data_IF_431700403397
#
_entry.id   IF_431700403397
#
_cell.length_a   1.000
_cell.length_b   1.000
_cell.length_c   1.000
_cell.angle_alpha   90.00
_cell.angle_beta   90.00
_cell.angle_gamma   90.00
#
_symmetry.space_group_name_H-M   'P 1'
#
loop_
_entity.id
_entity.type
_entity.pdbx_description
1 polymer ?
#
# COMPACT_ATOMS: atom_id res chain seq x y z
N UNK A 1 0.67 -27.28 -8.30
CA UNK A 1 -0.62 -27.37 -7.29
C UNK A 1 -0.58 -26.80 -6.16
N UNK A 2 0.25 -26.90 -5.65
CA UNK A 2 0.51 -26.29 -3.81
C UNK A 2 0.87 -24.90 -3.93
N UNK A 3 1.40 -24.15 -4.85
CA UNK A 3 0.99 -22.72 -5.08
C UNK A 3 -0.50 -22.24 -5.15
N UNK A 4 -1.32 -23.05 -5.88
CA UNK A 4 -2.53 -23.10 -5.93
C UNK A 4 -3.46 -23.06 -4.90
N UNK A 5 -2.99 -24.20 -3.61
CA UNK A 5 -3.85 -24.58 -3.00
C UNK A 5 -3.31 -23.85 -1.75
N UNK A 6 -2.14 -23.16 -1.77
CA UNK A 6 -1.57 -22.12 -0.76
C UNK A 6 -2.31 -20.56 -0.63
N UNK A 7 -2.50 -20.00 -2.22
CA UNK A 7 -3.37 -19.34 -2.13
C UNK A 7 -4.83 -19.34 -2.16
N UNK A 8 -5.62 -20.52 -2.14
CA UNK A 8 -6.95 -20.31 -2.07
C UNK A 8 -6.86 -20.67 0.06
N UNK A 9 -5.96 -21.16 0.40
CA UNK A 9 -5.75 -21.38 1.64
C UNK A 9 -6.03 -19.57 2.20
N UNK A 10 -5.10 -19.31 1.85
CA UNK A 10 -5.46 -17.81 2.24
C UNK A 10 -6.38 -16.39 1.55
N UNK A 11 -7.41 -16.64 0.50
CA UNK A 11 -8.53 -16.16 -0.10
C UNK A 11 -9.31 -16.94 0.71
N UNK A 12 -9.18 -17.62 1.09
CA UNK A 12 -10.58 -18.10 2.38
C UNK A 12 -10.77 -17.49 3.17
N UNK A 13 -9.59 -17.34 4.02
CA UNK A 13 -9.64 -16.19 5.03
C UNK A 13 -10.52 -15.03 5.10
N UNK A 14 -10.86 -14.07 3.21
CA UNK A 14 -11.52 -13.11 2.83
C UNK A 14 -12.59 -13.28 3.51
N UNK A 15 -13.48 -14.49 3.05
CA UNK A 15 -15.20 -14.65 3.12
C UNK A 15 -15.81 -13.56 3.79
N UNK A 16 -15.42 -13.22 5.18
CA UNK A 16 -16.46 -13.22 6.51
C UNK A 16 -15.64 -11.42 5.99
N UNK A 17 -14.99 -10.90 5.12
CA UNK A 17 -15.36 -9.70 4.61
C UNK A 17 -16.49 -8.96 3.88
N UNK A 18 -17.01 -10.14 3.24
CA UNK A 18 -18.61 -10.67 2.17
C UNK A 18 -19.66 -10.54 2.95
N UNK A 19 -20.78 -9.62 2.46
CA UNK A 19 -22.24 -10.24 3.06
C UNK A 19 -22.97 -11.19 2.19
N UNK A 20 -22.32 -11.43 0.75
CA UNK A 20 -23.02 -12.15 -0.22
C UNK A 20 -21.91 -13.07 -0.64
N UNK A 21 -22.38 -14.47 -0.70
CA UNK A 21 -21.30 -15.63 -1.53
C UNK A 21 -20.69 -15.01 -2.89
N UNK A 22 -21.74 -15.09 -3.67
CA UNK A 22 -21.83 -14.23 -4.66
C UNK A 22 -20.34 -13.43 -5.02
N UNK A 23 -20.59 -12.49 -4.27
CA UNK A 23 -19.33 -11.26 -4.10
C UNK A 23 -18.42 -11.70 -3.69
N UNK A 24 -17.99 -12.97 -2.65
CA UNK A 24 -16.67 -13.35 -2.89
C UNK A 24 -16.35 -14.28 -3.88
N UNK A 25 -17.15 -15.14 -4.64
CA UNK A 25 -16.60 -15.83 -5.76
C UNK A 25 -16.12 -14.66 -6.59
N UNK A 26 -16.83 -13.77 -6.94
CA UNK A 26 -16.63 -12.23 -7.70
C UNK A 26 -14.99 -12.10 -7.30
N UNK A 27 -14.74 -12.05 -6.35
CA UNK A 27 -13.73 -11.44 -5.68
C UNK A 27 -12.26 -12.45 -6.04
N UNK A 28 -12.50 -13.67 -5.43
CA UNK A 28 -11.58 -14.73 -5.98
C UNK A 28 -11.43 -15.31 -7.17
N UNK A 29 -12.14 -14.94 -8.42
CA UNK A 29 -12.41 -14.55 -9.52
C UNK A 29 -11.50 -13.74 -10.15
N UNK A 30 -11.81 -12.53 -9.50
CA UNK A 30 -11.04 -11.31 -10.60
C UNK A 30 -9.27 -11.48 -10.01
N UNK A 31 -9.08 -11.72 -8.76
CA UNK A 31 -8.04 -11.73 -7.67
C UNK A 31 -7.06 -12.91 -9.17
N UNK A 32 -7.72 -14.19 -9.10
CA UNK A 32 -7.21 -15.22 -9.87
C UNK A 32 -7.13 -14.33 -11.16
N UNK A 33 -7.70 -13.86 -11.59
CA UNK A 33 -7.74 -13.18 -13.02
C UNK A 33 -6.20 -11.74 -13.27
N UNK A 34 -6.18 -11.51 -11.96
CA UNK A 34 -5.06 -10.15 -11.71
C UNK A 34 -3.55 -11.40 -11.90
N UNK A 35 -4.06 -12.47 -11.04
CA UNK A 35 -2.39 -12.96 -11.17
C UNK A 35 -1.70 -13.76 -12.20
N UNK A 36 -3.10 -14.62 -12.99
CA UNK A 36 -2.89 -15.05 -13.96
C UNK A 36 -2.48 -14.62 -15.33
N UNK A 37 -3.47 -13.25 -15.69
CA UNK A 37 -3.16 -12.60 -16.84
C UNK A 37 -1.64 -12.16 -17.58
N UNK A 38 -1.71 -12.36 -19.04
CA UNK A 38 -0.73 -12.26 -19.37
C UNK A 38 -0.71 -11.11 -20.43
N UNK A 39 -2.06 -10.81 -20.58
CA UNK A 39 -2.79 -9.12 -21.39
C UNK A 39 -2.23 -8.03 -20.68
N UNK A 40 -2.21 -7.06 -21.36
CA UNK A 40 -2.54 -5.82 -20.64
C UNK A 40 -3.41 -5.57 -19.84
N UNK A 41 -3.32 -4.99 -18.38
CA UNK A 41 -4.12 -5.45 -17.10
C UNK A 41 -5.62 -4.19 -17.47
N UNK A 42 -6.43 -5.18 -17.14
CA UNK A 42 -7.72 -4.36 -17.60
C UNK A 42 -8.82 -5.95 -17.27
N UNK A 43 -10.04 -5.28 -16.56
CA UNK A 43 -11.39 -6.34 -16.61
C UNK A 43 -11.35 -7.16 -17.29
N UNK A 44 -11.43 -6.76 -18.45
CA UNK A 44 -11.48 -8.31 -19.95
C UNK A 44 -10.29 -9.05 -19.85
N UNK A 45 -9.14 -8.60 -19.47
CA UNK A 45 -7.58 -9.30 -19.33
C UNK A 45 -7.86 -10.16 -18.22
N UNK A 46 -8.30 -9.84 -17.29
CA UNK A 46 -8.39 -10.81 -15.56
C UNK A 46 -9.51 -11.90 -16.25
N UNK A 47 -11.01 -11.79 -17.02
CA UNK A 47 -11.75 -12.87 -17.36
C UNK A 47 -11.13 -13.67 -18.43
N UNK A 48 -10.15 -13.07 -19.39
CA UNK A 48 -9.89 -13.62 -20.54
C UNK A 48 -8.95 -14.72 -19.67
N UNK A 49 -8.11 -14.03 -18.97
CA UNK A 49 -7.05 -15.25 -18.34
C UNK A 49 -7.56 -16.52 -17.49
N UNK A 50 -9.13 -16.61 -17.31
CA UNK A 50 -9.79 -17.57 -16.63
C UNK A 50 -11.20 -18.35 -18.04
N UNK A 51 -10.66 -18.32 -19.02
CA UNK A 51 -11.61 -18.27 -19.84
C UNK A 51 -12.88 -17.99 -19.85
N UNK A 52 -13.32 -17.03 -18.75
CA UNK A 52 -14.56 -16.69 -18.95
C UNK A 52 -14.97 -15.69 -20.35
N UNK A 53 -16.33 -15.80 -20.81
CA UNK A 53 -16.74 -15.22 -21.58
C UNK A 53 -17.75 -13.68 -21.25
N UNK A 54 -17.73 -12.75 -22.81
CA UNK A 54 -17.88 -11.40 -22.54
C UNK A 54 -19.23 -11.26 -21.66
N UNK A 55 -20.02 -12.81 -21.75
CA UNK A 55 -21.42 -12.55 -21.10
C UNK A 55 -21.42 -11.87 -19.80
N UNK A 56 -20.11 -12.69 -19.05
CA UNK A 56 -19.70 -12.27 -17.62
C UNK A 56 -19.10 -10.90 -17.13
N UNK A 57 -18.62 -10.41 -18.29
CA UNK A 57 -18.13 -8.65 -18.04
C UNK A 57 -18.93 -7.75 -17.46
N UNK A 58 -20.10 -7.44 -17.72
CA UNK A 58 -21.37 -7.03 -16.25
C UNK A 58 -21.25 -6.96 -15.12
N UNK A 59 -20.86 -8.56 -14.90
CA UNK A 59 -21.25 -8.93 -13.39
C UNK A 59 -19.71 -8.81 -12.43
N UNK A 60 -18.67 -8.82 -13.54
CA UNK A 60 -16.87 -8.20 -12.91
C UNK A 60 -17.39 -6.70 -12.88
N UNK A 61 -17.57 -5.93 -13.40
CA UNK A 61 -17.77 -4.72 -13.32
C UNK A 61 -18.57 -4.59 -12.19
N UNK A 62 -20.17 -5.12 -11.82
CA UNK A 62 -20.67 -4.97 -10.53
C UNK A 62 -19.95 -5.23 -9.48
N UNK A 63 -19.24 -6.36 -9.26
CA UNK A 63 -18.57 -6.31 -8.47
C UNK A 63 -17.55 -5.10 -7.52
N UNK A 64 -17.05 -4.16 -8.72
CA UNK A 64 -16.63 -2.87 -8.06
C UNK A 64 -17.39 -1.78 -7.84
N UNK A 65 -18.83 -2.22 -7.73
CA UNK A 65 -19.26 -0.99 -7.25
C UNK A 65 -20.32 -1.53 -6.28
N UNK A 66 -20.12 -3.16 -6.28
CA UNK A 66 -21.61 -3.75 -5.39
C UNK A 66 -21.03 -3.11 -3.46
N UNK A 67 -22.26 -3.10 -2.86
CA UNK A 67 -22.66 -3.21 -1.89
C UNK A 67 -22.85 -4.33 -0.86
N UNK A 68 -21.95 -5.30 -1.34
CA UNK A 68 -22.13 -6.50 -0.57
C UNK A 68 -20.55 -6.37 0.15
N UNK A 69 -19.73 -5.43 0.33
CA UNK A 69 -18.52 -6.01 0.76
C UNK A 69 -18.22 -4.14 1.16
N UNK A 70 -17.49 -4.38 1.97
CA UNK A 70 -16.81 -2.79 1.93
C UNK A 70 -15.01 -2.99 2.04
N UNK A 71 -14.56 -1.97 0.95
CA UNK A 71 -12.69 -2.28 0.75
C UNK A 71 -12.46 -2.19 2.51
N UNK A 72 -12.38 -1.44 3.19
CA UNK A 72 -11.50 -1.38 4.49
C UNK A 72 -12.07 -3.08 5.29
N UNK A 73 -12.66 -2.88 5.38
CA UNK A 73 -13.08 -4.58 6.08
C UNK A 73 -11.42 -5.69 5.15
N UNK A 74 -11.92 -5.73 3.66
CA UNK A 74 -11.46 -6.36 2.71
C UNK A 74 -9.69 -5.88 3.28
N UNK A 75 -9.21 -5.16 3.38
CA UNK A 75 -7.87 -4.49 3.73
C UNK A 75 -7.30 -4.80 5.14
N UNK A 76 -8.45 -4.49 6.06
CA UNK A 76 -8.42 -4.95 7.91
C UNK A 76 -7.98 -6.60 7.58
N UNK A 77 -8.86 -7.50 6.88
CA UNK A 77 -8.85 -9.06 7.17
C UNK A 77 -7.18 -9.13 6.44
N UNK A 78 -6.87 -9.06 5.44
CA UNK A 78 -5.43 -8.89 4.77
C UNK A 78 -4.26 -8.10 5.71
N UNK A 79 -4.30 -7.42 6.47
CA UNK A 79 -3.50 -6.69 6.87
C UNK A 79 -3.11 -7.71 8.75
N UNK A 80 -4.49 -8.21 8.80
CA UNK A 80 -4.55 -9.30 9.99
C UNK A 80 -3.81 -10.17 9.72
N UNK A 81 -4.36 -10.88 8.75
CA UNK A 81 -3.37 -12.11 7.69
C UNK A 81 -2.13 -11.79 8.16
N UNK A 82 -1.41 -10.94 7.35
CA UNK A 82 -0.21 -11.14 7.52
C UNK A 82 0.45 -10.59 8.87
N UNK A 83 -0.24 -10.16 9.74
CA UNK A 83 0.42 -9.68 11.02
C UNK A 83 -0.07 -10.68 12.22
N UNK A 84 -0.25 -12.11 11.50
CA UNK A 84 -0.39 -13.32 11.92
C UNK A 84 1.03 -14.31 11.53
N UNK A 85 1.68 -13.57 10.07
CA UNK A 85 2.69 -14.64 9.72
C UNK A 85 3.98 -14.52 10.26
N UNK A 86 4.63 -15.55 10.46
CA UNK A 86 6.04 -15.94 11.38
C UNK A 86 7.12 -14.77 9.85
N UNK A 87 6.77 -14.43 8.96
CA UNK A 87 7.93 -14.05 8.18
C UNK A 87 7.24 -12.56 7.97
N UNK A 88 6.46 -12.42 8.91
CA UNK A 88 6.27 -10.86 9.19
C UNK A 88 7.25 -10.19 9.76
N UNK A 89 8.13 -8.87 9.36
CA UNK A 89 8.80 -8.24 10.27
C UNK A 89 8.90 -7.46 11.37
N UNK A 90 9.75 -7.68 12.58
CA UNK A 90 9.44 -6.96 13.89
C UNK A 90 10.75 -6.20 14.24
N UNK A 91 10.46 -4.87 14.94
CA UNK A 91 11.28 -4.40 15.21
C UNK A 91 10.93 -4.34 16.89
N UNK A 92 11.79 -4.55 18.26
CA UNK A 92 11.22 -4.56 19.55
C UNK A 92 9.86 -5.70 20.01
N UNK A 93 9.85 -6.52 18.91
CA UNK A 93 9.00 -7.38 19.05
C UNK A 93 7.79 -7.06 18.43
N UNK A 94 7.62 -5.66 17.93
CA UNK A 94 6.34 -5.13 17.26
C UNK A 94 6.64 -4.97 15.70
N UNK A 95 5.32 -4.53 15.00
CA UNK A 95 5.09 -4.94 13.77
C UNK A 95 5.94 -3.73 13.24
N UNK A 96 6.47 -3.88 11.92
CA UNK A 96 6.91 -2.45 11.71
C UNK A 96 6.06 -1.95 9.71
N UNK A 97 5.87 -1.18 9.68
CA UNK A 97 4.67 -0.91 8.64
C UNK A 97 5.14 0.80 8.37
N UNK A 98 5.01 0.59 6.65
CA UNK A 98 5.72 1.79 5.52
C UNK A 98 4.39 2.45 5.29
N UNK A 99 4.71 3.49 4.99
CA UNK A 99 3.80 4.27 4.49
C UNK A 99 4.39 5.70 3.60
N UNK A 100 3.44 5.72 2.23
CA UNK A 100 3.92 6.57 1.46
C UNK A 100 3.09 7.61 0.55
N UNK A 101 2.98 8.10 -0.30
CA UNK A 101 1.99 8.60 -1.18
C UNK A 101 3.00 8.39 -2.48
N UNK A 102 1.95 8.29 -3.54
CA UNK A 102 2.09 7.77 -4.84
C UNK A 102 1.18 8.84 -5.98
N UNK A 103 1.40 9.59 -6.73
CA UNK A 103 1.12 10.37 -7.62
C UNK A 103 1.47 9.52 -9.14
N UNK A 104 -0.31 9.41 -9.86
CA UNK A 104 -0.65 8.74 -10.48
C UNK A 104 -1.48 9.53 -11.92
N UNK A 105 -0.87 9.34 -12.78
CA UNK A 105 -1.14 10.18 -14.16
C UNK A 105 -2.07 9.48 -14.82
N UNK A 106 -3.82 10.15 -14.98
CA UNK A 106 -4.61 10.20 -15.66
C UNK A 106 -4.86 10.98 -16.54
N UNK A 107 -5.01 10.98 -17.82
CA UNK A 107 -5.64 11.36 -18.72
C UNK A 107 -7.29 11.15 -18.78
N UNK A 108 -7.72 10.19 -18.26
CA UNK A 108 -9.26 10.55 -18.51
C UNK A 108 -10.17 11.53 -18.05
N UNK A 109 -10.69 12.15 -18.39
CA UNK A 109 -11.34 13.92 -18.61
C UNK A 109 -12.82 14.10 -17.69
N UNK A 110 -13.11 12.73 -17.29
CA UNK A 110 -14.43 12.76 -17.11
C UNK A 110 -13.98 11.45 -15.83
N UNK A 111 -13.15 11.53 -15.15
CA UNK A 111 -12.48 10.74 -13.54
C UNK A 111 -12.57 11.53 -12.72
N UNK A 112 -13.58 11.31 -11.63
CA UNK A 112 -13.42 11.93 -10.62
C UNK A 112 -12.21 12.11 -9.54
N UNK A 113 -11.98 13.57 -9.06
CA UNK A 113 -10.70 13.25 -8.34
C UNK A 113 -9.63 14.04 -9.05
N UNK A 114 -9.78 13.85 -10.30
CA UNK A 114 -7.94 14.27 -10.91
C UNK A 114 -7.97 15.27 -10.60
N UNK A 115 -6.43 15.86 -10.67
CA UNK A 115 -5.76 16.88 -10.21
C UNK A 115 -4.73 17.06 -10.75
N UNK A 116 -4.22 18.54 -11.23
CA UNK A 116 -3.08 18.93 -11.21
C UNK A 116 -1.66 18.81 -10.28
N UNK A 117 -0.67 18.05 -10.03
CA UNK A 117 0.08 18.03 -9.03
C UNK A 117 1.40 18.31 -9.52
N UNK A 118 2.57 18.85 -8.82
CA UNK A 118 3.87 19.44 -8.94
C UNK A 118 4.21 17.70 -8.17
N UNK A 119 5.46 17.41 -9.14
CA UNK A 119 6.50 16.49 -8.20
C UNK A 119 7.67 16.73 -7.58
N UNK A 120 7.86 16.40 -6.58
CA UNK A 120 8.35 17.03 -6.07
C UNK A 120 9.98 16.10 -5.56
N UNK A 121 10.49 15.33 -7.08
CA UNK A 121 10.84 14.43 -7.04
C UNK A 121 12.46 14.78 -8.07
N UNK A 122 13.61 15.02 -7.57
CA UNK A 122 14.88 15.25 -7.55
C UNK A 122 15.14 14.59 -9.22
N UNK A 123 14.41 13.80 -10.29
CA UNK A 123 14.80 12.42 -10.88
C UNK A 123 14.45 13.94 -12.27
N UNK A 124 15.47 13.89 -12.91
CA UNK A 124 15.73 14.33 -14.12
C UNK A 124 14.50 14.27 -15.77
N UNK A 125 14.46 12.48 -15.53
CA UNK A 125 13.82 12.04 -16.02
C UNK A 125 12.04 11.80 -16.06
N UNK A 126 11.79 13.00 -14.81
CA UNK A 126 9.94 12.96 -14.48
C UNK A 126 9.47 14.45 -14.68
N UNK A 127 8.27 13.96 -15.19
CA UNK A 127 7.60 15.64 -15.80
C UNK A 127 7.61 16.88 -14.08
N UNK A 128 8.27 17.88 -14.30
CA UNK A 128 7.75 18.46 -12.91
C UNK A 128 5.94 18.68 -12.60
N UNK A 129 5.59 18.71 -13.31
CA UNK A 129 3.72 18.42 -13.39
C UNK A 129 3.17 17.08 -13.70
N UNK A 130 2.16 16.77 -12.77
CA UNK A 130 1.84 15.72 -13.30
C UNK A 130 -0.28 15.98 -13.18
N UNK A 131 -0.67 15.82 -14.00
CA UNK A 131 -2.16 15.13 -14.33
C UNK A 131 -2.75 13.75 -13.64
N UNK A 132 -3.59 13.87 -12.44
CA UNK A 132 -4.62 12.53 -11.91
C UNK A 132 -4.45 12.27 -10.81
N UNK A 133 -4.11 11.20 -9.90
CA UNK A 133 -4.80 10.90 -8.87
C UNK A 133 -3.57 10.71 -7.26
N UNK A 134 -3.44 11.04 -6.16
CA UNK A 134 -3.21 11.06 -4.99
C UNK A 134 -3.13 10.01 -4.15
N UNK A 135 -2.92 8.53 -4.29
CA UNK A 135 -3.32 7.63 -3.06
C UNK A 135 -1.87 8.14 -2.40
N UNK A 136 -2.62 7.70 -0.77
CA UNK A 136 -1.73 7.48 -0.16
C UNK A 136 -2.04 5.78 0.42
N UNK A 137 -0.89 5.20 0.67
CA UNK A 137 -0.27 3.89 0.79
C UNK A 137 0.20 3.45 2.59
N UNK A 138 0.05 2.63 2.34
CA UNK A 138 0.34 2.04 3.86
C UNK A 138 0.26 0.14 3.61
N UNK A 139 1.87 -0.35 3.68
CA UNK A 139 1.91 -1.64 3.92
C UNK A 139 2.41 -2.19 5.04
N UNK A 140 2.86 -3.53 5.15
CA UNK A 140 3.39 -4.20 6.45
C UNK A 140 4.67 -5.05 5.35
N UNK A 141 5.80 -4.36 6.60
CA UNK A 141 6.94 -5.36 6.16
C UNK A 141 6.60 -6.42 6.95
N UNK A 142 7.27 -7.32 5.62
CA UNK A 142 7.38 -8.61 5.44
C UNK A 142 8.93 -9.21 5.28
N UNK A 143 9.36 -10.23 5.32
CA UNK A 143 10.84 -10.74 5.11
C UNK A 143 11.63 -11.55 5.92
N UNK A 144 12.09 -12.83 5.47
CA UNK A 144 12.95 -13.43 6.09
C UNK A 144 14.59 -13.47 5.74
N UNK A 145 15.35 -13.25 6.43
CA UNK A 145 16.74 -13.09 6.59
C UNK A 145 17.15 -11.41 5.36
N UNK A 146 17.83 -11.63 4.49
CA UNK A 146 17.73 -10.44 3.83
C UNK A 146 16.64 -10.04 2.82
N UNK A 147 15.62 -11.00 2.02
CA UNK A 147 14.33 -10.63 1.54
C UNK A 147 13.60 -10.29 2.29
N UNK A 148 13.51 -8.99 1.47
CA UNK A 148 12.33 -7.57 2.29
C UNK A 148 11.38 -7.55 1.57
N UNK A 149 10.23 -7.29 1.48
CA UNK A 149 9.30 -6.73 0.85
C UNK A 149 8.33 -5.82 1.48
N UNK A 150 7.47 -4.97 0.89
CA UNK A 150 6.07 -4.04 1.58
C UNK A 150 5.08 -4.54 1.04
N UNK A 151 4.37 -5.53 1.99
CA UNK A 151 2.90 -6.28 1.33
C UNK A 151 1.97 -5.02 1.67
N UNK A 152 1.45 -4.57 0.66
CA UNK A 152 0.68 -2.88 0.76
C UNK A 152 -0.91 -4.03 1.26
N UNK A 153 -1.35 -2.81 2.52
CA UNK A 153 -2.59 -3.48 3.22
C UNK A 153 -3.54 -2.48 2.54
N UNK A 154 -3.28 -1.31 2.51
CA UNK A 154 -4.15 -0.20 1.98
C UNK A 154 -3.92 1.14 0.76
N UNK A 155 -4.75 1.24 0.03
CA UNK A 155 -3.89 2.45 -0.88
C UNK A 155 -5.54 3.16 -0.79
N UNK A 156 -5.66 4.39 -0.45
CA UNK A 156 -6.84 5.37 -0.08
C UNK A 156 -6.34 6.66 -1.43
N UNK A 157 -7.74 7.25 -2.21
CA UNK A 157 -7.40 8.14 -2.96
C UNK A 157 -8.04 9.42 -1.85
N UNK A 158 -6.16 10.60 -1.22
CA UNK A 158 -6.70 11.08 -0.91
C UNK A 158 -6.21 12.50 -0.82
N UNK A 159 -5.84 13.13 -2.14
CA UNK A 159 -5.90 14.14 -2.52
C UNK A 159 -6.93 14.21 -3.76
N UNK A 160 -7.16 15.47 -4.67
CA UNK A 160 -8.41 15.99 -5.67
C UNK A 160 -9.73 15.95 -5.29
N UNK A 161 -10.03 15.72 -4.09
CA UNK A 161 -11.23 15.27 -4.04
C UNK A 161 -11.69 16.07 -2.24
N UNK A 162 -12.77 17.40 -2.42
CA UNK A 162 -13.27 17.37 -0.56
C UNK A 162 -14.42 17.29 -0.62
N UNK A 163 -14.62 16.43 0.02
CA UNK A 163 -16.29 16.39 0.43
C UNK A 163 -16.51 17.26 1.31
N UNK A 164 -15.70 17.86 2.68
CA UNK A 164 -16.64 18.84 3.08
C UNK A 164 -16.11 20.01 3.11
N UNK A 165 -16.29 21.11 4.04
CA UNK A 165 -15.54 22.16 3.75
C UNK A 165 -14.24 21.57 4.96
N UNK A 166 -14.38 20.62 6.57
CA UNK A 166 -13.79 20.72 6.97
C UNK A 166 -12.50 19.62 6.20
N UNK A 167 -13.11 18.62 5.44
CA UNK A 167 -11.68 18.52 4.68
C UNK A 167 -10.57 19.08 3.89
N UNK A 168 -11.30 20.23 3.51
CA UNK A 168 -10.76 21.58 2.91
C UNK A 168 -9.66 21.66 3.69
N UNK A 169 -9.35 21.65 4.84
CA UNK A 169 -8.62 22.06 5.85
C UNK A 169 -7.51 20.46 5.95
N UNK A 170 -8.27 19.47 5.91
CA UNK A 170 -7.40 18.18 5.97
C UNK A 170 -6.23 18.14 5.05
N UNK A 171 -5.11 18.37 6.01
CA UNK A 171 -3.30 18.05 5.09
C UNK A 171 -3.48 16.53 4.87
N UNK A 172 -2.79 15.70 3.89
CA UNK A 172 -2.61 14.82 3.47
C UNK A 172 -1.61 14.31 4.23
N UNK A 173 -1.13 14.30 5.91
CA UNK A 173 -0.23 13.96 6.51
C UNK A 173 -1.44 13.52 7.59
N UNK A 174 -2.82 14.77 7.80
CA UNK A 174 -3.88 13.69 8.54
C UNK A 174 -4.34 12.81 7.99
N UNK A 175 -4.87 12.44 6.48
CA UNK A 175 -5.04 11.30 6.44
C UNK A 175 -4.02 10.15 6.44
N UNK A 176 -3.02 10.48 5.89
CA UNK A 176 -1.69 9.21 6.48
C UNK A 176 -1.54 8.82 7.63
N UNK A 177 -1.52 9.85 8.76
CA UNK A 177 -2.13 9.30 10.16
C UNK A 177 -3.47 8.67 10.49
N UNK A 178 -4.22 8.72 10.11
CA UNK A 178 -5.43 7.84 10.16
C UNK A 178 -5.53 6.81 9.60
N UNK A 179 -4.92 6.63 8.25
CA UNK A 179 -4.42 5.79 8.07
C UNK A 179 -3.61 4.52 8.35
N UNK A 180 -2.88 4.85 9.39
CA UNK A 180 -2.03 4.70 10.47
C UNK A 180 -2.82 4.06 10.79
N UNK A 181 -3.79 4.73 12.04
CA UNK A 181 -4.50 4.08 13.31
C UNK A 181 -5.15 3.30 12.61
N UNK A 182 -6.39 3.28 10.91
CA UNK A 182 -7.06 2.23 10.78
C UNK A 182 -6.66 1.02 10.80
N UNK A 183 -5.68 0.98 9.99
CA UNK A 183 -4.87 -0.80 9.72
C UNK A 183 -3.40 -1.12 10.69
N UNK A 184 -3.39 -0.43 11.84
CA UNK A 184 -2.77 -1.02 12.37
C UNK A 184 -2.51 -1.08 13.62
N UNK A 185 -1.84 -2.16 14.38
CA UNK A 185 -1.85 -3.36 15.64
C UNK A 185 -1.24 -1.88 16.67
N UNK A 186 -1.75 -1.90 18.47
CA UNK A 186 -1.09 -1.55 19.25
C UNK A 186 -0.24 -1.20 19.23
N UNK A 187 1.39 -0.42 19.60
CA UNK A 187 2.56 -0.62 20.30
C UNK A 187 3.35 -1.16 18.58
N UNK A 188 2.74 -0.81 17.67
CA UNK A 188 3.60 -0.95 16.26
C UNK A 188 4.34 -0.18 15.73
N UNK A 189 5.17 0.21 14.73
CA UNK A 189 6.19 1.41 14.26
C UNK A 189 5.38 1.55 12.94
N UNK A 190 5.37 2.97 12.75
CA UNK A 190 5.05 3.36 11.27
C UNK A 190 6.13 4.11 10.79
N UNK A 191 6.77 3.73 10.10
CA UNK A 191 8.40 3.97 8.63
C UNK A 191 7.78 5.02 7.83
N UNK A 192 7.85 6.38 8.21
CA UNK A 192 7.16 7.27 7.36
C UNK A 192 8.15 8.31 6.63
N UNK A 193 8.14 8.71 4.89
CA UNK A 193 8.94 10.01 4.52
C UNK A 193 9.07 11.32 5.90
N UNK A 194 10.26 11.98 5.32
CA UNK A 194 10.39 13.03 5.81
C UNK A 194 8.53 14.32 5.35
N UNK A 195 7.85 14.02 4.43
CA UNK A 195 7.03 14.81 4.43
C UNK A 195 5.88 14.83 6.12
N UNK A 196 6.18 13.49 6.46
CA UNK A 196 4.86 12.85 7.48
C UNK A 196 6.07 13.28 8.91
N UNK A 197 6.96 14.06 8.95
CA UNK A 197 7.42 14.04 9.92
C UNK A 197 7.19 15.34 10.64
N UNK A 198 5.86 15.04 11.06
CA UNK A 198 5.71 16.58 11.83
C UNK A 198 4.66 16.02 12.77
N UNK A 199 3.91 17.52 14.04
CA UNK A 199 3.50 17.46 15.12
C UNK A 199 2.26 16.70 15.07
N UNK A 200 1.28 16.84 14.02
CA UNK A 200 0.07 15.87 13.88
C UNK A 200 -0.13 14.85 13.60
N UNK A 201 1.10 13.92 12.84
CA UNK A 201 1.13 12.73 12.71
C UNK A 201 1.97 11.81 14.04
N UNK A 202 2.67 12.87 14.44
CA UNK A 202 2.96 12.33 16.10
C UNK A 202 2.23 11.94 16.83
N UNK A 203 1.58 12.99 16.94
CA UNK A 203 0.39 12.91 18.11
C UNK A 203 -1.02 12.53 18.10
N UNK A 204 -1.31 11.94 16.29
CA UNK A 204 -2.35 11.38 16.26
C UNK A 204 -1.62 9.51 16.27
N UNK A 205 -0.51 9.62 16.01
CA UNK A 205 0.15 8.05 16.32
C UNK A 205 0.11 7.85 17.88
N UNK A 206 0.67 8.75 18.76
CA UNK A 206 0.99 8.52 20.21
C UNK A 206 -0.46 8.46 20.95
N UNK A 207 -1.83 9.22 20.19
CA UNK A 207 -3.07 9.38 20.69
C UNK A 207 -3.76 7.38 20.63
N UNK A 208 -2.80 6.92 19.76
CA UNK A 208 -3.24 5.28 19.43
C UNK A 208 -2.18 4.25 19.49
N UNK A 209 -1.37 4.60 20.52
CA UNK A 209 0.16 4.10 20.66
C UNK A 209 0.48 2.89 19.70
N UNK A 210 1.04 4.22 19.09
CA UNK A 210 1.60 3.60 17.62
C UNK A 210 3.02 4.33 17.68
N UNK A 211 3.98 4.19 17.30
CA UNK A 211 5.57 4.67 16.92
C UNK A 211 5.91 5.13 15.91
N UNK A 212 6.29 6.47 15.28
CA UNK A 212 7.12 7.11 14.21
C UNK A 212 8.05 6.60 14.42
N UNK A 213 8.88 6.29 13.05
CA UNK A 213 10.01 6.24 12.79
C UNK A 213 10.27 7.22 11.63
N UNK A 214 10.61 8.31 11.29
CA UNK A 214 10.76 9.08 9.75
C UNK A 214 12.23 10.04 9.94
N UNK A 215 12.58 10.73 8.60
CA UNK A 215 13.51 11.22 8.46
C UNK A 215 13.04 12.83 8.84
N UNK A 216 13.57 13.74 9.98
CA UNK A 216 13.40 15.21 9.88
C UNK A 216 14.24 15.78 9.32
N UNK A 217 13.76 17.37 8.86
CA UNK A 217 14.75 17.82 8.08
C UNK A 217 16.00 18.60 8.67
N UNK A 218 17.21 19.08 7.85
CA UNK A 218 18.39 19.12 8.38
C UNK A 218 18.00 20.15 9.33
N UNK A 219 16.88 21.61 9.21
CA UNK A 219 16.54 22.35 9.72
C UNK A 219 15.42 22.67 10.77
N UNK A 220 15.44 21.20 10.81
CA UNK A 220 14.50 20.93 12.52
C UNK A 220 14.97 21.78 13.96
N UNK A 221 14.59 22.40 14.44
CA UNK A 221 14.50 22.89 15.97
C UNK A 221 13.65 21.97 16.56
N UNK A 222 14.78 21.73 17.54
CA UNK A 222 14.12 21.05 18.77
C UNK A 222 14.04 21.66 20.07
N UNK A 223 14.13 20.88 20.99
CA UNK A 223 14.43 22.02 22.46
C UNK A 223 14.10 21.31 23.88
N UNK A 224 15.47 22.03 24.58
CA UNK A 224 16.05 21.45 25.57
C UNK A 224 14.71 21.24 26.54
N UNK A 225 15.34 20.57 27.55
CA UNK A 225 14.26 20.49 29.10
C UNK A 225 14.21 22.10 29.52
N UNK A 226 13.29 22.07 29.98
CA UNK A 226 12.66 23.38 30.55
C UNK A 226 12.87 22.96 32.28
N UNK A 227 13.77 23.90 32.29
CA UNK A 227 14.10 24.47 34.14
C UNK A 227 13.47 25.54 34.57
N UNK A 228 12.86 26.15 35.38
CA UNK A 228 12.01 26.81 35.91
C UNK A 228 13.04 26.90 36.98
N UNK A 229 13.23 28.42 36.90
CA UNK A 229 14.67 29.37 38.17
C UNK A 229 13.40 29.55 39.09
N UNK A 230 13.56 28.94 40.38
CA UNK A 230 12.18 28.68 41.70
C UNK A 230 12.59 29.82 42.22
N UNK A 231 13.65 30.84 41.73
CA UNK A 231 13.45 32.18 42.92
C UNK A 231 12.68 33.49 42.26
N UNK A 232 12.69 33.09 40.78
CA UNK A 232 11.80 34.19 40.07
C UNK A 232 10.38 33.87 40.15
N UNK A 233 9.47 34.09 41.02
CA UNK A 233 7.97 34.50 40.45
C UNK A 233 7.67 35.41 38.92
N UNK A 234 7.22 34.58 38.14
CA UNK A 234 6.97 35.09 36.51
C UNK A 234 5.39 35.46 36.49
N UNK A 235 4.90 36.67 36.06
CA UNK A 235 3.55 36.50 36.59
C UNK A 235 2.90 35.93 34.80
N UNK A 236 2.37 35.61 34.56
CA UNK A 236 1.73 35.03 33.19
C UNK A 236 1.77 33.48 33.14
N UNK A 237 1.45 32.65 32.28
CA UNK A 237 1.29 31.22 31.66
C UNK A 237 2.85 30.97 31.66
N UNK A 238 2.52 29.90 32.15
CA UNK A 238 4.12 29.00 32.84
C UNK A 238 4.51 28.92 31.42
N UNK A 239 6.08 29.09 31.36
CA UNK A 239 6.64 28.48 29.89
C UNK A 239 6.64 27.36 30.28
N UNK A 240 6.99 26.32 29.02
CA UNK A 240 6.97 24.71 29.03
C UNK A 240 7.92 24.49 28.16
N UNK A 241 8.30 25.10 27.36
CA UNK A 241 9.16 24.49 26.38
C UNK A 241 11.07 25.32 27.10
N UNK A 242 11.87 24.52 26.98
CA UNK A 242 13.36 24.90 27.20
C UNK A 242 13.98 25.50 25.86
N UNK A 243 15.25 25.62 25.94
CA UNK A 243 15.97 26.26 24.86
C UNK A 243 16.35 26.05 23.57
N UNK A 244 16.26 26.77 22.40
CA UNK A 244 15.73 25.99 21.37
C UNK A 244 17.07 25.32 20.86
N UNK A 245 17.35 24.10 19.99
CA UNK A 245 18.38 23.54 19.66
C UNK A 245 18.18 23.13 18.21
N UNK A 246 18.78 23.69 17.53
CA UNK A 246 19.00 23.99 16.10
C UNK A 246 19.72 22.17 16.08
N UNK A 247 19.22 21.46 15.42
CA UNK A 247 19.57 20.22 15.08
C UNK A 247 20.58 19.98 14.04
N UNK A 248 20.66 20.84 13.01
CA UNK A 248 21.88 21.40 12.23
C UNK A 248 23.20 21.57 12.79
N UNK A 249 23.01 22.13 13.82
CA UNK A 249 24.66 22.43 14.56
C UNK A 249 25.11 21.46 15.23
N UNK A 250 24.86 20.69 15.73
CA UNK A 250 24.71 18.82 16.06
C UNK A 250 26.28 18.65 15.40
N UNK A 251 25.86 18.82 13.90
CA UNK A 251 26.94 18.16 13.52
C UNK A 251 28.38 18.67 13.14
N UNK A 252 28.74 19.66 13.97
CA UNK A 252 29.96 20.72 14.01
C UNK A 252 30.95 19.72 14.61
N UNK A 253 30.90 18.92 15.72
CA UNK A 253 31.68 18.32 16.38
C UNK A 253 31.27 16.67 15.98
N UNK A 254 31.65 15.91 15.21
CA UNK A 254 31.43 14.65 14.70
C UNK A 254 32.63 13.68 15.15
N UNK A 255 33.67 13.80 15.88
CA UNK A 255 34.65 13.00 16.07
C UNK A 255 34.70 11.80 17.38
N UNK A 256 33.47 12.44 18.02
CA UNK A 256 32.98 11.04 18.76
C UNK A 256 32.18 10.65 18.83
N UNK A 257 31.65 10.77 17.64
CA UNK A 257 30.88 9.86 17.08
C UNK A 257 30.55 7.88 16.81
N UNK A 258 29.67 7.55 17.47
CA UNK A 258 29.73 5.76 16.46
C UNK A 258 30.00 5.43 15.70
N UNK A 259 30.64 4.65 15.18
CA UNK A 259 30.94 4.09 13.97
C UNK A 259 29.50 2.90 13.60
N UNK A 260 29.26 3.12 12.57
CA UNK A 260 28.58 1.24 12.49
C UNK A 260 28.40 1.32 10.71
N UNK A 261 28.30 0.22 10.02
CA UNK A 261 28.11 -0.49 9.07
C UNK A 261 26.53 -1.17 8.59
N UNK A 262 26.09 -0.03 7.70
CA UNK A 262 24.55 -0.70 7.64
C UNK A 262 24.39 -0.77 5.98
N UNK A 263 23.22 -1.27 5.80
CA UNK A 263 22.77 -2.09 4.63
C UNK A 263 21.96 -1.23 3.74
N UNK A 264 22.72 -0.07 3.50
CA UNK A 264 21.60 1.21 2.85
C UNK A 264 21.41 0.64 1.08
N UNK A 265 20.08 -0.02 0.90
CA UNK A 265 19.48 0.13 -0.86
C UNK A 265 20.41 -1.35 -0.94
N UNK A 266 21.02 -2.43 -0.40
CA UNK A 266 21.61 -4.04 0.17
C UNK A 266 23.22 -3.35 -0.37
N UNK A 267 23.74 -2.36 0.11
CA UNK A 267 24.74 -2.09 0.01
C UNK A 267 25.27 -1.93 1.48
N UNK A 268 26.54 -2.57 1.93
CA UNK A 268 27.22 -1.84 2.73
C UNK A 268 27.61 -0.49 2.98
N UNK A 269 27.04 0.71 3.72
CA UNK A 269 27.66 1.67 3.92
C UNK A 269 28.48 2.22 5.14
N UNK A 270 29.43 2.32 5.21
CA UNK A 270 29.82 3.08 6.19
C UNK A 270 29.49 3.93 6.90
N UNK A 271 29.02 4.90 8.38
CA UNK A 271 28.52 6.14 8.53
C UNK A 271 29.04 5.78 10.19
N UNK A 272 29.07 7.52 10.58
CA UNK A 272 29.27 8.09 11.70
C UNK A 272 27.29 7.96 12.28
N UNK A 273 27.21 8.11 13.66
CA UNK A 273 25.73 8.71 14.03
C UNK A 273 26.09 8.78 15.88
N UNK A 274 25.10 9.57 16.15
CA UNK A 274 24.75 10.04 17.32
C UNK A 274 23.47 10.21 17.37
N UNK A 275 22.83 9.99 18.57
CA UNK A 275 21.57 9.63 19.57
C UNK A 275 21.23 10.75 20.54
N UNK A 276 20.11 11.67 20.25
CA UNK A 276 19.89 12.77 21.47
C UNK A 276 18.65 12.60 21.66
N UNK A 277 17.92 13.09 22.92
CA UNK A 277 16.93 13.08 23.06
C UNK A 277 16.38 14.28 23.81
N UNK A 278 15.34 14.78 22.72
CA UNK A 278 14.86 16.41 23.07
C UNK A 278 13.59 16.04 22.77
N UNK A 279 12.97 17.70 23.18
CA UNK A 279 11.49 17.65 23.05
C UNK A 279 11.00 18.36 21.69
N UNK A 280 9.85 17.88 21.26
CA UNK A 280 9.68 18.51 19.53
C UNK A 280 8.81 19.00 19.59
N UNK A 281 7.42 17.61 19.29
CA UNK A 281 6.29 18.06 19.59
C UNK A 281 5.10 18.61 20.43
N UNK A 282 5.77 17.91 21.58
CA UNK A 282 4.80 18.03 22.93
C UNK A 282 6.16 18.60 24.25
N UNK A 283 5.66 19.14 24.85
CA UNK A 283 6.65 19.95 25.77
C UNK A 283 6.45 18.63 26.75
N UNK A 284 6.24 17.56 27.20
CA UNK A 284 6.07 16.88 28.35
C UNK A 284 6.49 15.33 27.51
N UNK A 285 7.02 15.30 26.32
CA UNK A 285 7.57 13.94 25.63
C UNK A 285 8.89 13.87 25.07
N UNK A 286 9.38 13.30 24.89
CA UNK A 286 11.03 13.50 24.21
C UNK A 286 10.83 12.74 22.85
N UNK A 287 11.25 12.69 21.94
CA UNK A 287 11.68 12.12 20.69
C UNK A 287 13.29 11.72 20.41
N UNK A 288 13.48 10.71 20.25
CA UNK A 288 14.84 10.10 19.85
C UNK A 288 15.47 10.60 18.61
N UNK A 289 16.25 11.50 18.34
CA UNK A 289 16.81 12.02 17.52
C UNK A 289 17.92 11.32 17.06
N UNK A 290 18.35 10.76 16.07
CA UNK A 290 19.43 10.34 15.53
C UNK A 290 20.55 10.75 14.10
N UNK A 291 21.02 11.14 14.43
CA UNK A 291 22.05 12.13 13.78
C UNK A 291 22.87 11.38 12.88
N UNK A 292 23.21 11.42 11.61
CA UNK A 292 23.75 10.56 10.69
C UNK A 292 24.50 11.14 9.55
N UNK A 293 26.25 10.70 9.62
CA UNK A 293 26.81 11.89 8.17
C UNK A 293 27.39 10.56 7.55
N UNK A 294 27.54 10.23 6.62
CA UNK A 294 28.19 9.56 5.45
C UNK A 294 29.73 9.74 5.47
N UNK A 295 30.30 8.79 4.90
CA UNK A 295 32.03 9.03 4.33
C UNK A 295 31.76 10.37 3.44
N UNK A 296 30.70 10.66 2.02
CA UNK A 296 30.59 11.41 1.07
C UNK A 296 30.03 13.13 1.68
N UNK A 297 30.00 13.35 3.17
CA UNK A 297 29.38 14.25 3.95
C UNK A 297 28.07 14.09 3.67
N UNK A 298 27.22 12.93 3.54
CA UNK A 298 25.76 13.28 3.35
C UNK A 298 25.37 13.37 4.95
N UNK A 299 24.65 14.36 5.43
CA UNK A 299 23.75 14.62 6.64
C UNK A 299 22.74 14.35 6.64
N UNK A 300 21.91 13.14 7.70
CA UNK A 300 20.88 12.92 7.84
C UNK A 300 20.34 12.92 9.26
N UNK A 301 18.64 13.35 9.62
CA UNK A 301 18.39 13.53 10.80
C UNK A 301 17.26 12.69 10.88
N UNK A 302 17.47 11.57 11.50
CA UNK A 302 16.48 10.49 11.87
C UNK A 302 15.35 10.85 12.97
N UNK A 303 14.30 10.38 13.13
CA UNK A 303 13.41 10.59 14.58
C UNK A 303 12.43 9.61 14.66
N UNK A 304 12.66 8.60 15.93
CA UNK A 304 11.78 7.72 16.67
C UNK A 304 10.57 8.64 17.35
N UNK A 305 9.59 8.55 17.45
CA UNK A 305 9.13 8.38 19.13
C UNK A 305 8.74 7.78 20.23
N UNK A 306 9.41 6.31 19.66
CA UNK A 306 10.07 5.34 20.96
C UNK A 306 11.43 5.92 21.06
N UNK A 307 11.87 5.48 22.43
CA UNK A 307 13.20 5.82 23.34
C UNK A 307 13.65 4.73 23.46
N UNK A 308 12.96 3.71 23.48
CA UNK A 308 13.58 2.57 24.03
C UNK A 308 14.71 1.90 22.79
N UNK A 309 14.27 2.59 21.62
CA UNK A 309 14.82 2.12 20.29
C UNK A 309 16.94 2.44 20.60
N UNK A 310 17.65 1.32 19.86
CA UNK A 310 18.92 2.27 20.05
C UNK A 310 18.82 3.15 18.69
N UNK A 311 20.20 4.04 18.11
CA UNK A 311 20.38 4.62 17.06
C UNK A 311 20.38 3.91 15.51
N UNK A 312 20.83 2.63 15.82
CA UNK A 312 21.55 1.51 14.78
C UNK A 312 19.89 1.07 14.13
N UNK A 313 18.76 0.34 15.14
CA UNK A 313 17.05 -0.12 15.04
C UNK A 313 16.66 0.98 14.36
N UNK A 314 16.92 2.72 14.59
CA UNK A 314 16.21 3.85 14.29
C UNK A 314 16.78 3.55 12.35
N UNK A 315 17.86 3.79 12.26
CA UNK A 315 18.63 3.60 11.12
C UNK A 315 18.43 2.69 10.54
N UNK A 316 18.60 1.46 10.34
CA UNK A 316 18.21 0.24 10.17
C UNK A 316 16.36 0.41 9.55
N UNK A 317 15.50 0.62 10.71
CA UNK A 317 13.87 0.09 10.11
C UNK A 317 13.59 1.43 9.17
N UNK A 318 14.50 2.67 9.37
CA UNK A 318 14.41 3.60 8.22
C UNK A 318 14.88 3.10 6.77
N UNK A 319 15.85 2.92 6.72
CA UNK A 319 16.67 2.37 5.58
C UNK A 319 16.23 1.19 4.64
N UNK A 320 14.58 0.62 4.99
CA UNK A 320 14.06 -0.38 5.13
C UNK A 320 12.64 0.56 4.12
N UNK A 321 12.23 1.90 4.74
CA UNK A 321 11.13 2.53 4.00
C UNK A 321 11.28 2.62 2.21
N UNK A 322 12.30 2.31 1.45
CA UNK A 322 12.69 2.50 0.19
C UNK A 322 11.85 1.35 -0.63
N UNK A 323 11.71 0.68 0.61
CA UNK A 323 10.74 -0.91 -0.12
C UNK A 323 9.19 -0.89 -0.64
N UNK A 324 8.58 0.15 -0.08
CA UNK A 324 7.66 1.11 -0.09
C UNK A 324 6.79 1.38 -2.13
N UNK A 325 8.71 2.35 -2.18
CA UNK A 325 8.77 2.30 -3.52
C UNK A 325 8.92 1.28 -4.71
N UNK A 326 9.55 0.19 -4.11
CA UNK A 326 9.82 -1.15 -4.83
C UNK A 326 8.47 -1.55 -5.02
N UNK A 327 7.89 -1.80 -3.98
CA UNK A 327 6.23 -2.45 -4.30
C UNK A 327 5.06 -1.37 -5.13
N UNK A 328 5.60 -0.27 -5.28
CA UNK A 328 4.75 0.92 -6.06
C UNK A 328 5.29 0.59 -7.36
N UNK A 329 6.47 0.50 -7.57
CA UNK A 329 6.91 -0.42 -9.01
C UNK A 329 6.79 -1.44 -9.53
N UNK A 330 6.61 -2.36 -8.53
CA UNK A 330 6.28 -3.99 -8.32
C UNK A 330 4.57 -4.10 -9.54
N UNK A 331 3.34 -2.94 -8.15
CA UNK A 331 2.40 -2.82 -8.71
C UNK A 331 1.73 -2.52 -10.09
N UNK A 332 2.68 -1.33 -10.56
CA UNK A 332 2.80 -0.84 -11.87
C UNK A 332 3.00 -1.33 -12.98
N UNK A 333 4.04 -2.34 -12.63
CA UNK A 333 4.79 -2.52 -13.89
C UNK A 333 4.81 -4.44 -14.26
N UNK A 334 4.39 -4.86 -12.94
CA UNK A 334 3.80 -6.48 -13.09
C UNK A 334 2.16 -6.70 -13.13
N UNK A 335 1.22 -5.83 -12.57
CA UNK A 335 -0.17 -5.90 -12.23
C UNK A 335 -1.06 -4.72 -13.03
N UNK A 336 -0.58 -3.72 -13.11
CA UNK A 336 -0.91 -2.86 -13.74
C UNK A 336 -1.89 -2.16 -12.52
N UNK A 337 -1.75 -2.15 -11.51
CA UNK A 337 -2.58 -2.00 -9.95
C UNK A 337 -3.17 -0.28 -10.31
N UNK A 338 -2.77 0.28 -11.51
CA UNK A 338 -3.32 1.80 -11.65
C UNK A 338 -3.68 1.60 -12.18
N UNK A 339 -4.16 1.11 -13.80
CA UNK A 339 -4.76 0.61 -14.79
C UNK A 339 -6.01 1.19 -14.78
N UNK A 340 -6.63 1.63 -13.75
CA UNK A 340 -8.10 1.52 -13.85
C UNK A 340 -8.72 2.86 -14.71
N UNK A 341 -9.84 2.89 -14.80
CA UNK A 341 -10.55 3.76 -15.99
C UNK A 341 -11.89 4.05 -15.84
N UNK A 342 -12.16 4.21 -14.34
CA UNK A 342 -14.01 4.13 -14.19
C UNK A 342 -14.12 5.83 -14.75
N UNK A 343 -14.79 6.00 -15.34
CA UNK A 343 -15.52 7.34 -16.07
C UNK A 343 -16.94 7.46 -15.61
N UNK A 344 -16.84 8.84 -14.98
CA UNK A 344 -18.36 8.77 -14.80
C UNK A 344 -19.04 10.14 -16.30
N UNK A 345 -19.83 9.49 -16.61
CA UNK A 345 -20.52 10.19 -17.89
C UNK A 345 -21.52 11.80 -17.62
N UNK A 346 -21.83 11.51 -16.26
CA UNK A 346 -22.45 12.60 -15.91
C UNK A 346 -22.04 13.96 -15.58
N UNK A 347 -19.94 13.43 -15.47
CA UNK A 347 -19.41 14.54 -15.57
C UNK A 347 -18.97 15.45 -16.82
N UNK A 348 -18.92 16.54 -16.77
CA UNK A 348 -18.66 17.73 -17.35
C UNK A 348 -17.05 17.02 -17.89
N UNK A 349 -16.17 17.32 -19.04
CA UNK A 349 -14.38 17.24 -19.48
C UNK A 349 -14.41 18.05 -18.62
N UNK A 350 -13.02 17.78 -17.35
CA UNK A 350 -12.12 18.61 -16.68
C UNK A 350 -11.17 19.03 -17.66
N UNK A 351 -10.90 20.26 -17.17
CA UNK A 351 -9.76 21.09 -17.53
C UNK A 351 -8.52 20.18 -17.74
N UNK A 352 -7.68 21.15 -18.35
CA UNK A 352 -6.49 20.05 -18.70
C UNK A 352 -5.37 20.07 -17.48
N UNK A 353 -5.58 21.14 -16.49
CA UNK A 353 -4.80 20.90 -15.49
C UNK A 353 -5.90 21.54 -14.26
N UNK A 354 -6.78 20.41 -13.59
CA UNK A 354 -7.96 21.03 -12.92
C UNK A 354 -7.28 21.09 -11.49
N UNK A 355 -7.42 22.07 -9.99
CA UNK A 355 -7.58 22.00 -9.18
C UNK A 355 -8.59 20.71 -8.23
N UNK A 356 -8.18 20.66 -7.53
CA UNK A 356 -9.69 20.06 -6.51
C UNK A 356 -10.85 19.87 -6.75
N UNK A 357 -12.21 19.16 -6.92
CA UNK A 357 -12.84 18.98 -7.36
C UNK A 357 -13.98 19.20 -5.85
N UNK A 358 -14.73 19.76 -5.44
CA UNK A 358 -15.51 20.06 -4.44
C UNK A 358 -16.87 19.58 -4.91
N UNK A 359 -16.99 18.56 -3.31
CA UNK A 359 -18.46 17.61 -3.89
C UNK A 359 -19.84 18.31 -4.27
N UNK A 360 -19.88 19.52 -2.94
CA UNK A 360 -20.91 20.23 -3.07
C UNK A 360 -21.00 21.22 -3.36
N UNK A 361 -20.53 21.24 -5.11
CA UNK A 361 -20.80 21.87 -6.08
C UNK A 361 -22.11 21.05 -7.09
N UNK A 362 -22.14 19.65 -6.68
CA UNK A 362 -22.78 18.58 -7.51
C UNK A 362 -24.40 18.39 -6.29
N UNK A 363 -25.09 17.96 -7.16
CA UNK A 363 -26.10 17.84 -7.19
C UNK A 363 -25.95 16.06 -5.93
N UNK A 364 -26.82 16.08 -5.10
CA UNK A 364 -26.40 14.97 -4.10
C UNK A 364 -26.20 13.59 -4.43
N UNK A 365 -26.98 12.99 -5.93
CA UNK A 365 -27.24 11.99 -6.64
C UNK A 365 -25.79 11.78 -7.38
N UNK A 366 -25.46 13.26 -8.20
CA UNK A 366 -23.96 13.24 -8.45
C UNK A 366 -22.98 12.92 -7.50
N UNK A 367 -22.70 13.39 -6.47
CA UNK A 367 -22.24 13.33 -5.42
C UNK A 367 -22.07 11.84 -4.79
N UNK A 368 -22.91 11.17 -4.74
CA UNK A 368 -23.07 9.62 -4.88
C UNK A 368 -22.48 8.87 -5.88
N UNK A 369 -22.96 9.24 -7.01
CA UNK A 369 -22.36 8.72 -8.01
C UNK A 369 -20.46 8.67 -8.18
N UNK A 370 -20.13 9.87 -7.73
CA UNK A 370 -19.03 10.38 -7.54
C UNK A 370 -17.70 9.49 -6.69
N UNK A 371 -18.54 9.36 -5.46
CA UNK A 371 -18.23 8.84 -4.30
C UNK A 371 -17.89 7.11 -4.73
N UNK A 372 -19.09 6.58 -5.83
CA UNK A 372 -18.85 5.18 -6.21
C UNK A 372 -17.82 5.01 -7.45
N UNK A 373 -17.79 5.92 -7.91
CA UNK A 373 -16.63 6.01 -9.05
C UNK A 373 -15.19 5.80 -7.72
N UNK A 374 -14.87 6.21 -6.76
CA UNK A 374 -13.39 6.66 -5.91
C UNK A 374 -13.10 5.44 -5.80
N UNK A 375 -14.66 5.02 -4.89
CA UNK A 375 -14.43 3.56 -4.52
C UNK A 375 -14.36 2.53 -5.29
N UNK A 376 -14.71 2.42 -6.45
CA UNK A 376 -13.78 1.78 -7.83
C UNK A 376 -12.57 1.98 -7.51
N UNK A 377 -11.93 2.77 -7.92
CA UNK A 377 -10.60 3.24 -7.78
C UNK A 377 -10.08 2.80 -7.08
N UNK A 378 -10.34 2.54 -5.87
CA UNK A 378 -9.56 2.03 -4.71
C UNK A 378 -9.64 0.43 -4.45
N UNK A 379 -10.79 0.00 -5.29
CA UNK A 379 -10.95 -1.36 -5.07
C UNK A 379 -10.22 -2.05 -5.91
N UNK A 380 -10.28 -1.70 -7.06
CA UNK A 380 -9.28 -2.03 -8.18
C UNK A 380 -7.77 -2.12 -8.17
N UNK A 381 -7.27 -1.26 -7.02
CA UNK A 381 -6.07 -1.00 -6.89
C UNK A 381 -5.43 -1.46 -5.80
N UNK A 382 -6.59 -1.93 -4.97
CA UNK A 382 -6.06 -2.68 -3.41
C UNK A 382 -6.43 -4.45 -3.98
N UNK A 383 -7.36 -4.71 -4.61
CA UNK A 383 -7.46 -6.30 -5.16
C UNK A 383 -5.99 -6.43 -6.02
N UNK A 384 -5.52 -5.64 -6.75
CA UNK A 384 -3.98 -5.60 -6.91
C UNK A 384 -3.12 -5.99 -6.15
N UNK A 385 -3.00 -4.89 -5.65
CA UNK A 385 -2.35 -4.96 -3.75
C UNK A 385 -2.26 -5.86 -3.14
N UNK A 386 -3.49 -6.49 -3.04
CA UNK A 386 -3.90 -8.23 -2.74
C UNK A 386 -2.71 -9.05 -3.51
N UNK A 387 -3.01 -8.90 -4.33
CA UNK A 387 -2.25 -9.93 -5.30
C UNK A 387 -1.45 -10.20 -5.38
N UNK A 388 -0.59 -8.68 -5.49
CA UNK A 388 0.98 -8.32 -5.22
C UNK A 388 1.45 -9.08 -3.96
N UNK A 389 0.75 -8.74 -2.92
CA UNK A 389 1.26 -9.35 -1.11
C UNK A 389 1.19 -11.05 -1.02
N UNK A 390 0.19 -11.67 -2.38
CA UNK A 390 -0.04 -13.04 -2.30
C UNK A 390 1.43 -13.42 -3.16
N UNK A 391 1.75 -13.04 -4.10
CA UNK A 391 2.96 -13.13 -4.82
C UNK A 391 4.39 -13.06 -3.64
N UNK A 392 4.36 -12.24 -3.11
CA UNK A 392 5.09 -11.92 -2.32
C UNK A 392 5.57 -12.36 -1.14
N UNK A 393 4.39 -13.43 -0.66
CA UNK A 393 3.92 -14.36 0.32
C UNK A 393 4.56 -15.74 -0.28
N UNK A 394 4.35 -16.13 -0.86
CA UNK A 394 4.66 -17.11 -1.96
C UNK A 394 6.33 -17.54 -2.00
N UNK A 395 6.95 -16.09 -2.28
CA UNK A 395 8.21 -15.99 -2.65
C UNK A 395 8.63 -16.26 -1.29
N UNK A 396 8.48 -15.91 -0.04
CA UNK A 396 8.72 -16.05 1.29
C UNK A 396 8.79 -17.51 1.80
N UNK A 397 7.37 -17.90 1.59
CA UNK A 397 6.91 -19.25 2.02
C UNK A 397 7.63 -20.79 1.32
N UNK A 398 7.62 -20.48 -0.48
CA UNK A 398 7.35 -21.55 -1.04
C UNK A 398 8.58 -21.21 -2.14
N UNK A 399 9.88 -20.82 -1.54
CA UNK A 399 10.65 -20.07 -2.28
C UNK A 399 11.57 -21.53 -3.26
N UNK A 400 11.74 -22.75 -2.69
CA UNK A 400 12.13 -24.05 -3.58
C UNK A 400 10.86 -24.70 -4.57
N UNK A 401 9.87 -24.24 -4.35
CA UNK A 401 8.34 -24.80 -5.21
C UNK A 401 8.64 -23.86 -6.21
N UNK A 402 8.56 -22.54 -6.07
CA UNK A 402 8.69 -21.94 -6.98
C UNK A 402 9.42 -21.72 -7.73
N UNK A 403 11.14 -22.06 -7.73
CA UNK A 403 11.83 -22.27 -8.42
C UNK A 403 11.96 -23.56 -9.57
N UNK A 404 11.28 -24.57 -9.16
CA UNK A 404 11.31 -25.69 -9.78
C UNK A 404 10.14 -25.46 -10.95
N UNK A 405 9.10 -24.80 -10.74
CA UNK A 405 8.32 -24.44 -11.82
C UNK A 405 8.54 -23.12 -12.26
N UNK A 406 9.43 -22.45 -11.72
CA UNK A 406 9.63 -20.96 -13.38
C UNK A 406 10.21 -21.67 -14.40
N UNK A 407 9.48 -21.07 -15.48
CA UNK A 407 9.45 -21.78 -17.03
C UNK A 407 10.99 -20.88 -17.43
N UNK A 408 11.63 -19.97 -16.89
CA UNK A 408 12.77 -19.77 -17.54
C UNK A 408 14.27 -20.52 -16.96
N UNK A 409 15.53 -19.53 -17.20
CA UNK A 409 16.72 -19.84 -16.27
C UNK A 409 17.14 -18.82 -15.89
N UNK A 410 17.90 -18.82 -14.88
CA UNK A 410 18.86 -17.78 -14.38
C UNK A 410 20.25 -18.43 -14.61
N UNK A 411 21.12 -17.10 -15.05
CA UNK A 411 22.72 -17.20 -14.89
C UNK A 411 22.89 -17.48 -13.54
N UNK A 412 22.20 -16.23 -12.79
CA UNK A 412 22.45 -16.48 -11.72
C UNK A 412 21.50 -15.72 -10.63
N UNK A 413 21.06 -17.10 -9.48
CA UNK A 413 20.02 -16.88 -8.31
C UNK A 413 20.59 -16.09 -7.84
N UNK A 414 19.43 -14.70 -7.06
CA UNK A 414 19.63 -13.70 -5.89
C UNK A 414 20.85 -14.54 -5.09
N UNK A 415 21.27 -13.62 -4.62
CA UNK A 415 22.27 -13.94 -2.82
C UNK A 415 21.46 -15.10 -1.58
N UNK A 416 20.03 -14.46 -1.80
CA UNK A 416 19.44 -14.76 -0.66
C UNK A 416 18.14 -16.04 -1.23
N UNK A 417 18.38 -16.22 -2.08
CA UNK A 417 17.63 -17.82 -2.61
C UNK A 417 16.51 -17.23 -2.91
N UNK A 418 15.84 -16.32 -2.45
CA UNK A 418 13.96 -15.62 -2.64
C UNK A 418 14.18 -15.36 -3.99
N UNK A 419 12.90 -15.54 -5.04
CA UNK A 419 12.58 -15.03 -6.15
C UNK A 419 11.73 -13.78 -5.61
N UNK A 420 11.61 -13.59 -6.81
CA UNK A 420 10.54 -12.41 -6.97
C UNK A 420 9.69 -12.35 -7.22
N UNK A 421 8.43 -11.31 -7.17
CA UNK A 421 7.37 -11.47 -7.47
C UNK A 421 6.89 -12.02 -8.94
N UNK A 422 8.03 -11.64 -9.79
CA UNK A 422 7.80 -11.96 -11.13
C UNK A 422 8.02 -13.28 -11.09
N UNK A 423 8.91 -14.06 -10.61
CA UNK A 423 9.33 -15.30 -10.81
C UNK A 423 8.33 -16.03 -10.33
N UNK A 424 7.32 -15.83 -9.12
CA UNK A 424 6.64 -16.37 -8.70
C UNK A 424 4.98 -16.02 -9.26
N UNK A 425 5.06 -15.30 -9.92
CA UNK A 425 3.89 -15.40 -11.11
C UNK A 425 3.99 -16.15 -12.57
N UNK A 426 5.43 -16.13 -12.80
CA UNK A 426 5.66 -16.72 -14.37
C UNK A 426 5.21 -18.35 -13.44
N UNK A 427 5.97 -18.75 -12.94
CA UNK A 427 5.75 -19.91 -12.34
C UNK A 427 4.13 -20.05 -11.54
N UNK A 428 2.95 -19.38 -11.05
CA UNK A 428 2.23 -19.64 -11.32
C UNK A 428 1.22 -19.52 -12.48
N UNK A 429 1.86 -19.02 -13.32
CA UNK A 429 0.94 -19.12 -15.21
C UNK A 429 1.60 -20.39 -15.41
N UNK A 430 2.92 -20.63 -15.76
CA UNK A 430 3.09 -22.04 -16.17
C UNK A 430 2.39 -23.51 -15.67
N UNK A 431 1.80 -23.23 -14.36
CA UNK A 431 1.41 -24.35 -13.52
C UNK A 431 -0.35 -24.63 -14.09
N UNK A 432 -0.76 -23.07 -14.90
CA UNK A 432 -2.40 -23.16 -15.02
C UNK A 432 -2.53 -24.35 -15.59
N UNK A 433 -2.03 -24.55 -16.94
CA UNK A 433 -2.58 -25.57 -17.52
C UNK A 433 -2.66 -26.84 -17.15
N UNK A 434 -1.55 -27.42 -16.44
CA UNK A 434 -1.76 -28.46 -15.47
C UNK A 434 -2.84 -28.44 -14.54
N UNK A 435 -2.77 -27.64 -13.66
CA UNK A 435 -3.20 -27.71 -12.47
C UNK A 435 -5.24 -27.58 -13.44
N UNK A 436 -5.27 -27.06 -14.03
CA UNK A 436 -6.56 -26.61 -14.69
C UNK A 436 -7.27 -28.22 -15.63
N UNK A 437 -6.30 -29.09 -16.04
CA UNK A 437 -6.38 -30.16 -16.96
C UNK A 437 -6.70 -31.35 -15.50
N UNK A 438 -5.61 -31.14 -14.43
CA UNK A 438 -5.52 -32.26 -13.57
C UNK A 438 -6.96 -32.22 -12.23
N UNK A 439 -7.60 -31.36 -13.02
CA UNK A 439 -9.36 -31.43 -12.13
C UNK A 439 -9.44 -32.25 -10.95
N UNK A 440 -8.62 -31.42 -10.03
CA UNK A 440 -8.98 -31.37 -8.58
C UNK A 440 -10.58 -31.22 -8.17
N UNK A 441 -11.43 -31.68 -8.07
CA UNK A 441 -12.92 -31.07 -7.81
C UNK A 441 -12.67 -29.93 -6.58
N UNK A 442 -11.53 -29.79 -5.63
CA UNK A 442 -11.60 -29.68 -4.45
C UNK A 442 -11.27 -28.15 -4.43
N UNK A 443 -10.25 -27.82 -5.36
CA UNK A 443 -10.17 -26.19 -5.56
C UNK A 443 -11.38 -25.23 -5.44
N UNK A 444 -11.44 -24.03 -5.44
CA UNK A 444 -12.61 -23.08 -4.91
C UNK A 444 -12.57 -22.65 -6.70
N UNK A 445 -11.19 -22.01 -7.19
CA UNK A 445 -10.54 -21.83 -8.32
C UNK A 445 -11.71 -22.75 -9.24
N UNK A 446 -11.42 -24.08 -9.55
CA UNK A 446 -11.67 -25.13 -10.04
C UNK A 446 -13.53 -25.04 -10.43
N UNK A 447 -14.36 -24.87 -9.46
CA UNK A 447 -15.39 -25.24 -8.79
C UNK A 447 -16.57 -24.04 -9.21
N UNK A 448 -15.80 -22.51 -8.86
CA UNK A 448 -16.47 -21.61 -9.26
C UNK A 448 -16.57 -21.35 -10.72
N UNK A 449 -15.20 -21.95 -11.83
CA UNK A 449 -15.18 -22.22 -13.26
C UNK A 449 -15.86 -23.09 -13.76
N UNK A 450 -16.25 -24.40 -12.97
CA UNK A 450 -17.18 -25.63 -13.47
C UNK A 450 -18.85 -24.83 -13.15
N UNK A 451 -18.86 -23.97 -12.00
CA UNK A 451 -19.99 -22.96 -12.08
C UNK A 451 -20.23 -22.54 -13.44
N UNK A 452 -19.65 -21.81 -13.67
CA UNK A 452 -19.69 -20.49 -14.86
C UNK A 452 -19.86 -21.04 -16.30
N UNK A 453 -19.10 -22.31 -16.01
CA UNK A 453 -18.92 -22.72 -17.95
C UNK A 453 -20.34 -23.89 -17.79
N UNK A 454 -20.67 -24.41 -16.66
CA UNK A 454 -21.78 -25.36 -16.79
C UNK A 454 -23.12 -24.96 -17.11
N UNK A 455 -23.28 -23.98 -16.82
CA UNK A 455 -24.64 -22.55 -16.96
C UNK A 455 -24.63 -22.21 -18.54
N UNK A 456 -23.88 -22.51 -19.53
CA UNK A 456 -23.98 -22.52 -20.92
C UNK A 456 -24.97 -23.72 -21.29
N UNK A 457 -24.57 -24.66 -20.94
CA UNK A 457 -25.09 -25.93 -21.38
C UNK A 457 -26.59 -26.36 -21.08
N UNK A 458 -27.18 -25.47 -20.73
CA UNK A 458 -28.61 -26.03 -21.02
C UNK A 458 -29.35 -26.07 -22.30
N UNK A 459 -29.28 -27.31 -23.23
CA UNK A 459 -30.25 -27.24 -24.11
C UNK A 459 -31.54 -26.47 -24.12
N UNK A 460 -31.45 -24.97 -24.86
CA UNK A 460 -33.08 -24.56 -24.98
C UNK A 460 -33.90 -25.99 -26.15
N UNK A 461 -34.74 -26.78 -25.48
CA UNK A 461 -35.28 -27.61 -26.20
C UNK A 461 -36.47 -26.95 -26.85
N UNK A 462 -36.04 -26.59 -28.09
CA UNK A 462 -36.83 -26.01 -28.92
C UNK A 462 -38.09 -26.75 -29.63
N UNK A 463 -39.07 -26.72 -28.67
CA UNK A 463 -40.63 -27.29 -28.73
C UNK A 463 -40.77 -26.67 -30.45
N UNK A 464 -40.23 -26.95 -31.33
CA UNK A 464 -40.77 -26.57 -32.78
C UNK A 464 -42.08 -27.78 -32.72
N UNK A 465 -43.32 -27.43 -32.23
CA UNK A 465 -44.16 -28.55 -32.63
C UNK A 465 -44.63 -28.42 -34.29
N UNK A 466 -44.27 -28.55 -34.81
CA UNK A 466 -45.42 -29.51 -35.93
C UNK A 466 -46.49 -29.44 -36.05
N UNK A 467 -47.44 -28.42 -37.16
CA UNK A 467 -48.42 -28.41 -37.06
C UNK A 467 -48.49 -28.30 -38.71
N UNK A 468 -48.80 -29.28 -39.24
CA UNK A 468 -49.22 -29.36 -40.69
C UNK A 468 -50.35 -29.00 -41.04
N UNK A 469 -50.65 -28.61 -42.12
CA UNK A 469 -51.12 -28.71 -43.14
C UNK A 469 -53.03 -29.18 -42.73
N UNK A 470 -53.68 -27.96 -42.96
CA UNK A 470 -54.93 -28.09 -44.28
C UNK A 470 -56.41 -27.10 -44.19
N UNK A 471 -56.64 -26.53 -45.00
CA UNK A 471 -57.88 -25.54 -45.19
C UNK A 471 -57.67 -23.73 -44.86
#
# INVERSE_FOLDING_TARGET
>A
MELYERIEQIIVTFRPAFSREATFEWFVLLLWGALLTTQPPAVTSYLNALGLEAAYYSHALHWFHSSGYELDRVCRRWGRWLTHQSDGYRLNGHRVYVGDGIKVSKEGRKMPGVKGMHQESDNISKPEWIRGHYFSALGLLIGLNSAVFVSLIALKLHDGIIATTDEAESRLTEKMAQLCVTHRERGSYAVLDAYYACRIVLQRLRQHHLHLISRSRISTVARAEFSANPKLPKRGRPRQWGAKIKLRDLFDDTDSWLTATVALYGKPVALVYQCFQFYWDSPTEKVLFVLTQQPCGKRMILLSSDLSLSGLEVIEAYTKRFKIEVAFRTLVHLLGGFAYRFWLRALDKVADWPDSMHLLDYDHDIQTQILSKVEAFERFVNLNAIALGLLQVLALEMPKHTWRYFPGWFRTLPKHGYPSERIVRMALQDQQEFVLSKSRAGLLLNKLLADKTGQGKTPKIAAFSQRERQH
#
